data_IF_099237028342
#
_entry.id   IF_099237028342
#
_cell.length_a   1.000
_cell.length_b   1.000
_cell.length_c   1.000
_cell.angle_alpha   90.00
_cell.angle_beta   90.00
_cell.angle_gamma   90.00
#
_symmetry.space_group_name_H-M   'P 1'
#
loop_
_entity.id
_entity.type
_entity.pdbx_description
1 polymer ?
#
# COMPACT_ATOMS: atom_id res chain seq x y z
N UNK A 1 -12.84 -19.77 19.68
CA UNK A 1 -13.86 -18.74 18.73
C UNK A 1 -13.14 -18.13 17.85
N UNK A 2 -12.75 -18.38 16.10
CA UNK A 2 -12.34 -17.45 15.54
C UNK A 2 -13.63 -16.46 15.34
N UNK A 3 -13.23 -15.27 15.74
CA UNK A 3 -14.53 -14.68 15.29
C UNK A 3 -14.60 -14.08 13.72
N UNK A 4 -16.02 -13.99 13.13
CA UNK A 4 -16.29 -13.97 11.83
C UNK A 4 -15.16 -12.57 11.22
N UNK A 5 -14.71 -12.92 10.17
CA UNK A 5 -13.83 -11.58 9.76
C UNK A 5 -15.17 -10.78 9.20
N UNK A 6 -15.01 -9.38 9.48
CA UNK A 6 -16.40 -8.69 9.39
C UNK A 6 -16.40 -8.32 7.70
N UNK A 7 -17.60 -8.15 7.08
CA UNK A 7 -17.70 -7.89 6.43
C UNK A 7 -17.30 -6.96 5.58
N UNK A 8 -17.03 -7.13 4.01
CA UNK A 8 -15.80 -6.39 3.21
C UNK A 8 -16.66 -5.27 2.56
N UNK A 9 -16.98 -4.19 1.75
CA UNK A 9 -16.29 -2.91 2.50
C UNK A 9 -16.69 -3.08 4.08
N UNK A 10 -15.64 -2.87 4.81
CA UNK A 10 -16.13 -2.19 6.25
C UNK A 10 -17.06 -1.83 6.52
N UNK A 11 -18.26 -1.35 7.08
CA UNK A 11 -19.51 -0.79 7.96
C UNK A 11 -18.99 -0.14 9.09
N UNK A 12 -18.40 -0.35 9.58
CA UNK A 12 -17.51 0.24 10.95
C UNK A 12 -16.02 0.26 11.28
N UNK A 13 -15.89 1.15 12.16
CA UNK A 13 -14.46 1.62 12.68
C UNK A 13 -13.82 0.43 12.86
N UNK A 14 -12.78 -0.26 12.49
CA UNK A 14 -12.10 -1.20 13.11
C UNK A 14 -10.65 -0.77 14.29
N UNK A 15 -10.20 -0.77 15.14
CA UNK A 15 -9.06 -0.60 15.92
C UNK A 15 -8.64 -1.79 16.08
N UNK A 16 -7.03 -1.95 15.29
CA UNK A 16 -6.38 -3.11 15.98
C UNK A 16 -5.97 -2.69 17.17
N UNK A 17 -6.49 -3.73 18.29
CA UNK A 17 -5.37 -4.64 19.88
C UNK A 17 -4.29 -4.45 19.18
N UNK A 18 -3.29 -4.66 20.55
CA UNK A 18 -2.27 -4.43 20.39
C UNK A 18 -1.55 -6.25 19.82
N UNK A 19 -1.99 -6.35 20.81
CA UNK A 19 -1.62 -8.21 20.20
C UNK A 19 -1.91 -8.25 18.42
N UNK A 20 -3.39 -7.48 17.48
CA UNK A 20 -3.81 -7.81 16.52
C UNK A 20 -2.22 -7.07 15.46
N UNK A 21 -1.60 -6.08 16.39
CA UNK A 21 -1.01 -5.15 15.99
C UNK A 21 1.00 -6.03 15.87
N UNK A 22 1.24 -6.66 16.92
CA UNK A 22 2.16 -7.77 16.87
C UNK A 22 2.13 -8.83 15.97
N UNK A 23 0.82 -9.34 15.16
CA UNK A 23 0.42 -9.77 14.23
C UNK A 23 0.95 -9.94 13.00
N UNK A 24 0.32 -7.95 12.63
CA UNK A 24 0.20 -7.67 11.84
C UNK A 24 2.22 -7.23 11.05
N UNK A 25 2.86 -6.98 11.89
CA UNK A 25 4.20 -6.39 11.59
C UNK A 25 4.82 -7.59 10.91
N UNK A 26 4.42 -9.02 11.09
CA UNK A 26 4.96 -10.19 10.94
C UNK A 26 4.94 -9.84 9.16
N UNK A 27 5.84 -10.08 8.32
CA UNK A 27 5.50 -10.51 6.83
C UNK A 27 4.39 -11.39 6.82
N UNK A 28 3.34 -10.98 6.01
CA UNK A 28 2.93 -11.82 5.78
C UNK A 28 2.67 -12.89 4.23
N UNK A 29 4.02 -12.33 3.45
CA UNK A 29 3.99 -13.15 2.37
C UNK A 29 5.69 -13.03 2.47
N UNK A 30 6.61 -13.41 1.36
CA UNK A 30 7.98 -13.70 1.35
C UNK A 30 8.78 -12.03 1.50
N UNK A 31 9.36 -12.45 3.15
CA UNK A 31 10.50 -11.06 2.79
C UNK A 31 11.11 -11.39 1.82
N UNK A 32 11.78 -10.21 0.98
CA UNK A 32 13.09 -10.21 0.33
C UNK A 32 13.68 -9.37 1.39
N UNK A 33 15.14 -10.03 1.33
CA UNK A 33 15.96 -9.19 1.98
C UNK A 33 17.61 -9.09 1.23
N UNK A 34 18.24 -8.32 0.97
CA UNK A 34 19.66 -7.72 0.78
C UNK A 34 19.54 -6.81 0.01
N UNK A 35 20.22 -6.43 -1.29
CA UNK A 35 20.76 -5.77 -1.90
C UNK A 35 19.40 -4.91 -2.54
N UNK A 36 19.16 -3.70 -2.59
CA UNK A 36 18.11 -3.32 -3.38
C UNK A 36 17.86 -3.28 -4.85
N UNK A 37 18.78 -3.10 -5.38
CA UNK A 37 19.26 -3.89 -7.09
C UNK A 37 18.93 -5.26 -7.54
N UNK A 38 19.28 -6.11 -6.49
CA UNK A 38 18.71 -7.92 -6.40
C UNK A 38 17.47 -7.62 -6.04
N UNK A 39 16.62 -6.82 -4.76
CA UNK A 39 15.37 -6.58 -4.71
C UNK A 39 14.36 -6.30 -5.58
N UNK A 40 15.01 -5.47 -6.51
CA UNK A 40 14.04 -4.49 -7.82
C UNK A 40 14.00 -5.89 -8.96
N UNK A 41 15.06 -6.45 -8.90
CA UNK A 41 15.43 -7.36 -10.04
C UNK A 41 14.51 -8.34 -9.69
N UNK A 42 14.55 -9.26 -8.86
CA UNK A 42 13.17 -10.35 -8.29
C UNK A 42 12.26 -9.92 -8.01
N UNK A 43 11.84 -8.61 -7.61
CA UNK A 43 10.27 -8.42 -8.20
C UNK A 43 9.74 -8.52 -9.53
N UNK A 44 10.37 -7.72 -9.92
CA UNK A 44 10.45 -7.61 -11.74
C UNK A 44 10.13 -9.16 -12.27
N UNK A 45 10.78 -10.15 -11.91
CA UNK A 45 11.26 -11.35 -12.04
C UNK A 45 10.05 -12.12 -12.01
N UNK A 46 9.24 -12.03 -10.59
CA UNK A 46 7.37 -12.66 -10.06
C UNK A 46 7.07 -11.97 -11.14
N UNK A 47 6.92 -10.49 -10.95
CA UNK A 47 5.56 -9.83 -11.54
C UNK A 47 5.61 -10.61 -13.02
N UNK A 48 6.43 -10.69 -14.07
CA UNK A 48 6.87 -11.41 -15.62
C UNK A 48 6.33 -12.49 -15.48
N UNK A 49 6.73 -13.31 -14.53
CA UNK A 49 6.62 -14.87 -14.46
C UNK A 49 4.91 -15.02 -14.18
N UNK A 50 4.14 -14.30 -12.88
CA UNK A 50 3.14 -14.77 -12.09
C UNK A 50 2.02 -13.87 -12.99
N UNK A 51 2.10 -12.29 -14.01
CA UNK A 51 1.45 -11.74 -14.46
C UNK A 51 0.03 -11.61 -13.39
N UNK A 52 0.48 -10.79 -12.71
CA UNK A 52 -0.24 -10.91 -11.60
C UNK A 52 -1.18 -9.68 -11.87
N UNK A 53 -2.98 -9.82 -11.64
CA UNK A 53 -3.87 -8.81 -12.35
C UNK A 53 -3.52 -7.81 -11.56
N UNK A 54 -2.77 -7.14 -10.21
CA UNK A 54 -2.61 -5.98 -10.00
C UNK A 54 -1.31 -6.17 -8.62
N UNK A 55 -0.66 -5.20 -8.65
CA UNK A 55 0.50 -4.98 -7.98
C UNK A 55 0.39 -3.40 -7.13
N UNK A 56 0.23 -3.65 -5.93
CA UNK A 56 0.05 -2.81 -5.17
C UNK A 56 1.57 -2.46 -4.09
N UNK A 57 1.79 -0.83 -4.28
CA UNK A 57 3.21 -0.78 -3.36
C UNK A 57 2.79 0.37 -2.10
N UNK A 58 3.00 -0.24 -0.98
CA UNK A 58 2.93 0.27 0.53
C UNK A 58 4.00 0.90 1.00
N UNK A 59 4.18 2.08 1.73
CA UNK A 59 4.36 2.76 1.99
C UNK A 59 5.52 3.81 1.17
N UNK A 60 6.09 4.65 1.88
CA UNK A 60 6.67 6.06 0.83
C UNK A 60 8.03 5.52 0.29
N UNK A 61 9.16 5.08 1.06
CA UNK A 61 10.23 4.33 0.50
C UNK A 61 9.84 3.00 -0.24
N UNK A 62 9.08 2.31 0.05
CA UNK A 62 8.63 1.51 -1.12
C UNK A 62 7.76 1.35 -2.33
N UNK A 63 7.02 2.18 -2.13
CA UNK A 63 7.24 3.76 -3.50
C UNK A 63 8.05 3.93 -4.02
N UNK A 64 8.59 4.49 -3.57
CA UNK A 64 9.82 5.50 -4.57
C UNK A 64 10.68 4.13 -4.91
N UNK A 65 10.84 3.41 -4.45
CA UNK A 65 11.79 2.51 -5.01
C UNK A 65 11.41 1.38 -6.17
N UNK A 66 9.87 1.13 -5.71
CA UNK A 66 9.95 0.39 -7.18
C UNK A 66 9.43 1.35 -8.54
N UNK A 67 9.39 2.64 -8.29
CA UNK A 67 9.15 3.85 -9.17
C UNK A 67 10.04 4.01 -9.99
N UNK A 68 11.24 4.65 -8.73
CA UNK A 68 12.57 4.30 -9.66
C UNK A 68 13.08 3.67 -10.37
N UNK A 69 13.06 1.94 -9.57
CA UNK A 69 13.27 0.76 -10.17
C UNK A 69 12.11 0.76 -11.45
N UNK A 70 10.95 1.33 -12.22
CA UNK A 70 10.54 1.21 -13.47
C UNK A 70 9.97 0.00 -13.38
N UNK A 71 9.42 -0.46 -11.61
CA UNK A 71 8.42 -1.72 -11.87
C UNK A 71 6.92 -1.16 -12.07
N UNK A 72 6.28 -1.36 -12.98
CA UNK A 72 4.91 -1.46 -13.06
C UNK A 72 4.32 -1.69 -12.08
N UNK A 73 3.98 -0.66 -11.22
CA UNK A 73 2.57 -1.08 -10.08
C UNK A 73 1.56 -0.03 -10.46
N UNK A 74 0.31 -0.75 -9.98
CA UNK A 74 -0.99 -0.06 -10.24
C UNK A 74 -1.36 0.85 -8.99
N UNK A 75 -1.38 0.66 -8.16
CA UNK A 75 -1.94 1.67 -7.08
C UNK A 75 -0.41 1.76 -5.93
N UNK A 76 -0.21 2.71 -5.93
CA UNK A 76 0.73 3.25 -4.52
C UNK A 76 -0.52 3.95 -3.26
N UNK A 77 -0.08 3.10 -2.32
CA UNK A 77 -1.01 3.44 -1.13
C UNK A 77 0.56 4.35 -0.17
N UNK A 78 0.48 5.60 0.34
CA UNK A 78 1.62 6.09 1.68
C UNK A 78 0.88 7.20 1.77
N UNK A 79 1.88 7.49 3.19
CA UNK A 79 0.97 8.24 4.42
C UNK A 79 1.27 9.79 4.30
N UNK A 80 2.29 10.09 3.15
CA UNK A 80 3.00 11.14 3.21
C UNK A 80 4.07 12.10 4.61
N UNK A 81 3.61 11.65 5.39
CA UNK A 81 4.97 11.69 6.66
C UNK A 81 6.10 12.38 6.08
N UNK A 82 6.23 13.41 5.69
CA UNK A 82 7.11 13.46 4.83
C UNK A 82 7.21 15.17 5.47
N UNK A 83 8.10 15.52 6.49
CA UNK A 83 8.64 16.90 7.56
C UNK A 83 9.49 16.30 8.91
N UNK A 84 9.86 15.59 8.62
CA UNK A 84 11.59 15.65 9.20
C UNK A 84 12.96 15.64 8.62
N UNK A 85 12.97 15.73 7.35
CA UNK A 85 14.33 15.86 6.52
C UNK A 85 14.15 16.03 4.85
N UNK A 86 14.28 16.81 4.06
CA UNK A 86 15.10 17.29 2.75
C UNK A 86 14.85 16.38 1.59
N UNK A 87 14.48 14.81 1.84
CA UNK A 87 14.16 14.17 1.00
C UNK A 87 12.79 13.76 0.79
N UNK A 88 12.89 14.27 -0.80
CA UNK A 88 11.67 13.94 -1.82
C UNK A 88 11.08 12.86 -2.01
N UNK A 89 10.78 11.81 -0.92
CA UNK A 89 10.51 10.18 -1.29
C UNK A 89 9.80 9.82 -2.03
N UNK A 90 8.53 10.53 -2.74
CA UNK A 90 7.88 10.14 -3.61
C UNK A 90 7.24 11.14 -4.50
N UNK A 91 7.89 11.48 -5.54
CA UNK A 91 7.11 12.71 -6.52
C UNK A 91 5.63 12.37 -6.73
N UNK A 92 4.67 12.92 -6.47
CA UNK A 92 3.44 13.11 -7.02
C UNK A 92 3.28 13.69 -8.32
N UNK A 93 4.13 13.99 -8.70
CA UNK A 93 4.32 14.73 -10.15
C UNK A 93 3.25 13.23 -11.22
N UNK A 94 2.35 13.97 -12.49
CA UNK A 94 1.95 13.26 -13.08
C UNK A 94 0.86 12.16 -12.27
N UNK A 95 0.68 12.04 -11.31
CA UNK A 95 -0.54 10.84 -10.78
C UNK A 95 -1.26 11.70 -10.16
N UNK A 96 -2.53 10.30 -10.89
CA UNK A 96 -3.97 10.59 -9.97
C UNK A 96 -3.43 10.33 -8.15
N UNK A 97 -4.02 11.30 -7.73
CA UNK A 97 -3.83 11.73 -6.18
C UNK A 97 -5.38 11.59 -5.88
N UNK A 98 -5.85 10.40 -4.65
CA UNK A 98 -7.06 10.22 -3.57
C UNK A 98 -6.97 10.42 -2.55
N UNK A 99 -7.09 10.96 -2.07
CA UNK A 99 -6.88 11.10 -0.53
C UNK A 99 -7.57 10.37 0.55
N UNK A 100 -7.88 9.85 1.57
CA UNK A 100 -8.50 9.42 2.48
C UNK A 100 -7.85 9.59 3.90
N UNK A 101 -8.90 9.75 4.44
CA UNK A 101 -8.37 9.58 6.27
C UNK A 101 -8.32 9.02 6.86
N UNK A 102 -7.14 8.08 7.97
CA UNK A 102 -6.90 6.77 8.49
C UNK A 102 -6.66 7.12 9.56
N UNK A 103 -6.98 6.88 10.93
CA UNK A 103 -6.12 6.84 12.21
C UNK A 103 -5.23 5.90 12.28
N UNK A 104 -3.77 5.83 12.86
CA UNK A 104 -3.05 4.72 13.12
C UNK A 104 -3.40 3.88 13.93
N UNK A 105 -3.20 2.68 13.68
CA UNK A 105 -3.95 1.43 14.28
C UNK A 105 -5.53 1.03 14.16
N UNK A 106 -5.97 1.98 13.30
CA UNK A 106 -7.18 1.59 12.91
C UNK A 106 -7.53 1.11 11.32
N UNK A 107 -8.81 1.17 11.14
CA UNK A 107 -9.15 1.28 9.46
C UNK A 107 -10.75 1.69 9.61
N UNK A 108 -10.76 3.22 8.63
CA UNK A 108 -11.62 3.40 8.69
C UNK A 108 -12.52 3.11 7.62
N UNK A 109 -13.97 3.13 7.61
CA UNK A 109 -14.81 2.65 6.89
C UNK A 109 -14.61 3.63 5.45
N UNK A 110 -14.70 4.98 5.75
CA UNK A 110 -14.37 5.64 4.36
C UNK A 110 -13.50 5.53 3.75
N UNK A 111 -12.09 4.84 4.35
CA UNK A 111 -10.74 5.08 3.31
C UNK A 111 -10.94 4.05 3.24
N UNK A 112 -11.53 2.47 3.63
CA UNK A 112 -11.69 1.05 3.10
C UNK A 112 -12.73 1.16 1.92
N UNK A 113 -13.89 1.17 2.13
CA UNK A 113 -15.02 1.86 0.66
C UNK A 113 -14.15 2.69 -0.29
N UNK A 114 -13.80 3.65 -0.19
CA UNK A 114 -12.55 4.50 -1.42
C UNK A 114 -11.55 3.83 -1.62
N UNK A 115 -10.86 3.10 -1.28
CA UNK A 115 -10.47 1.55 -1.38
C UNK A 115 -10.34 0.43 -2.15
N UNK A 116 -11.71 0.05 -1.88
CA UNK A 116 -12.66 -1.06 -2.29
C UNK A 116 -13.03 -0.45 -4.18
N UNK A 117 -13.51 0.52 -4.00
CA UNK A 117 -14.04 1.50 -5.23
C UNK A 117 -12.94 1.53 -6.16
N UNK A 118 -11.76 1.63 -5.62
CA UNK A 118 -10.33 1.64 -6.36
C UNK A 118 -9.94 0.89 -7.51
N UNK A 119 -10.14 -0.44 -6.33
CA UNK A 119 -10.05 -1.65 -6.87
C UNK A 119 -11.04 -2.14 -8.08
N UNK A 120 -11.62 -1.54 -7.91
CA UNK A 120 -12.84 -2.27 -9.12
C UNK A 120 -13.01 -1.49 -10.49
N UNK A 121 -11.73 -0.14 -10.24
CA UNK A 121 -11.80 0.21 -11.73
C UNK A 121 -10.70 -0.48 -12.47
N UNK A 122 -10.93 -0.03 -13.75
CA UNK A 122 -10.45 -0.95 -15.17
C UNK A 122 -8.97 -0.49 -14.90
N UNK A 123 -9.03 0.98 -15.27
CA UNK A 123 -7.77 1.73 -14.93
C UNK A 123 -7.06 2.06 -14.19
N UNK A 124 -5.97 1.66 -12.68
CA UNK A 124 -6.20 1.93 -12.04
C UNK A 124 -4.70 2.42 -11.50
N UNK A 125 -3.86 2.91 -13.72
CA UNK A 125 -2.17 3.18 -13.02
C UNK A 125 -2.07 4.60 -12.78
N UNK A 126 -0.78 5.02 -12.70
CA UNK A 126 -0.57 5.84 -11.73
C UNK A 126 -1.07 6.51 -10.70
N UNK A 127 -1.86 5.98 -9.93
CA UNK A 127 -2.55 6.20 -9.00
C UNK A 127 -2.08 6.21 -7.99
N UNK A 128 -2.44 7.08 -6.85
CA UNK A 128 -2.32 7.17 -5.33
C UNK A 128 -3.21 7.42 -4.23
N UNK A 129 -3.37 6.36 -3.49
CA UNK A 129 -3.94 6.68 -2.32
C UNK A 129 -3.56 7.43 -1.43
N UNK A 130 -3.40 8.42 -1.28
CA UNK A 130 -2.78 9.33 0.18
C UNK A 130 -3.65 9.14 1.26
N UNK A 131 -2.83 8.68 2.49
CA UNK A 131 -3.28 8.11 3.86
C UNK A 131 -3.32 9.44 4.78
N UNK A 132 -4.35 10.41 5.01
CA UNK A 132 -3.77 11.36 6.10
C UNK A 132 -4.06 10.34 7.79
N UNK A 133 -3.23 10.89 8.46
CA UNK A 133 -4.03 10.33 10.03
C UNK A 133 -2.50 10.24 11.03
#
# INVERSE_FOLDING_TARGET
>A
MRSKLPEWPLKKKVIFPEKAKELLRKPAGKLLTGDPRKILEEIKKVINIEHPPLVIAVGDYTSEMLRRGGVPVNLYIVDGKIERRRTDFFKLEGMRIVRVANEPGTLNPEAVAKLHTLLQERDLRDTVLLVEG
#
